data_IF_952268685794
#
_entry.id   IF_952268685794
#
_cell.length_a   1.000
_cell.length_b   1.000
_cell.length_c   1.000
_cell.angle_alpha   90.00
_cell.angle_beta   90.00
_cell.angle_gamma   90.00
#
_symmetry.space_group_name_H-M   'P 1'
#
loop_
_entity.id
_entity.type
_entity.pdbx_description
1 polymer ?
#
# COMPACT_ATOMS: atom_id res chain seq x y z
N UNK A 1 -10.49 -6.09 -18.87
CA UNK A 1 -11.83 -5.85 -18.12
C UNK A 1 -11.92 -4.56 -16.85
N UNK A 2 -10.72 -3.65 -17.28
CA UNK A 2 -10.90 -2.45 -16.53
C UNK A 2 -11.13 -1.44 -17.25
N UNK A 3 -11.29 -1.62 -18.44
CA UNK A 3 -11.76 -0.49 -19.39
C UNK A 3 -12.25 0.80 -18.68
N UNK A 4 -11.95 1.60 -18.98
CA UNK A 4 -12.56 3.50 -18.36
C UNK A 4 -12.48 3.36 -16.98
N UNK A 5 -11.82 2.68 -16.52
CA UNK A 5 -12.08 2.76 -14.77
C UNK A 5 -10.56 3.24 -14.62
N UNK A 6 -10.49 3.98 -13.34
CA UNK A 6 -9.47 4.57 -12.63
C UNK A 6 -9.00 4.17 -11.37
N UNK A 7 -7.71 3.73 -10.79
CA UNK A 7 -7.66 3.66 -9.41
C UNK A 7 -6.27 4.76 -9.13
N UNK A 8 -6.47 4.56 -7.94
CA UNK A 8 -5.44 5.07 -7.24
C UNK A 8 -4.24 4.36 -6.39
N UNK A 9 -3.23 4.12 -6.71
CA UNK A 9 -2.33 3.62 -6.87
C UNK A 9 -1.41 3.80 -5.69
N UNK A 10 -0.77 3.92 -4.29
CA UNK A 10 -0.24 4.61 -3.59
C UNK A 10 0.87 3.56 -2.93
N UNK A 11 2.11 3.53 -2.28
CA UNK A 11 3.06 2.94 -2.08
C UNK A 11 4.25 2.84 -3.15
N UNK A 12 4.06 3.45 -4.47
CA UNK A 12 5.22 3.45 -5.32
C UNK A 12 6.30 4.37 -5.06
N UNK A 13 7.56 3.25 -4.72
CA UNK A 13 9.07 4.41 -4.35
C UNK A 13 9.90 3.55 -5.20
N UNK A 14 9.97 3.23 -5.90
CA UNK A 14 10.59 2.59 -7.42
C UNK A 14 9.88 2.10 -8.38
N UNK A 15 10.69 1.27 -9.10
CA UNK A 15 10.05 0.24 -10.78
C UNK A 15 9.83 -1.31 -9.61
N UNK A 16 10.13 -1.44 -8.93
CA UNK A 16 10.60 -2.53 -8.08
C UNK A 16 9.49 -3.00 -6.79
N UNK A 17 8.81 -1.53 -6.77
CA UNK A 17 7.66 -1.28 -5.96
C UNK A 17 6.73 -2.75 -5.95
N UNK A 18 5.74 -3.55 -5.05
CA UNK A 18 4.54 -4.00 -5.41
C UNK A 18 3.83 -3.38 -6.30
N UNK A 19 3.34 -2.11 -5.72
CA UNK A 19 2.43 -1.47 -6.07
C UNK A 19 2.46 -1.00 -7.42
N UNK A 20 3.88 -0.72 -8.24
CA UNK A 20 4.15 -0.87 -9.70
C UNK A 20 3.80 -1.78 -10.53
N UNK A 21 4.02 -3.02 -9.98
CA UNK A 21 3.25 -4.21 -10.39
C UNK A 21 1.91 -4.32 -10.68
N UNK A 22 1.35 -4.00 -9.89
CA UNK A 22 -0.26 -3.73 -9.62
C UNK A 22 -0.75 -2.04 -10.72
N UNK A 23 -0.04 -1.69 -10.50
CA UNK A 23 -0.25 -0.64 -11.91
C UNK A 23 0.27 -0.49 -13.10
N UNK A 24 0.70 -1.49 -13.52
CA UNK A 24 1.19 -2.18 -14.81
C UNK A 24 0.22 -3.25 -15.19
N UNK A 25 -0.37 -3.74 -14.27
CA UNK A 25 -1.48 -5.00 -14.45
C UNK A 25 -2.67 -4.37 -14.60
N UNK A 26 -2.97 -2.96 -13.94
CA UNK A 26 -3.98 -2.12 -13.74
C UNK A 26 -4.13 -1.81 -15.63
N UNK A 27 -3.04 -0.94 -16.20
CA UNK A 27 -2.88 -0.33 -17.15
C UNK A 27 -3.01 -1.41 -18.11
N UNK A 28 -2.71 -2.79 -18.39
CA UNK A 28 -2.32 -3.73 -19.25
C UNK A 28 -4.06 -4.33 -19.49
N UNK A 29 -5.08 -4.56 -18.33
CA UNK A 29 -6.13 -4.78 -18.31
C UNK A 29 -7.25 -3.69 -18.63
N UNK A 30 -6.46 -2.43 -19.41
CA UNK A 30 -7.87 -1.56 -19.96
C UNK A 30 -7.56 -0.05 -19.06
N UNK A 31 -7.26 -0.61 -17.47
CA UNK A 31 -7.25 0.56 -16.66
C UNK A 31 -6.69 1.86 -17.01
N UNK A 32 -6.78 2.93 -16.08
CA UNK A 32 -6.08 4.09 -15.79
C UNK A 32 -5.81 3.66 -14.54
N UNK A 33 -4.52 4.75 -14.16
CA UNK A 33 -4.04 4.99 -12.77
C UNK A 33 -3.70 6.17 -12.42
N UNK A 34 -3.40 6.60 -11.53
CA UNK A 34 -3.14 7.94 -10.66
C UNK A 34 -1.96 7.17 -9.55
N UNK A 35 -0.81 7.54 -9.81
CA UNK A 35 -0.02 6.85 -8.79
C UNK A 35 0.54 8.35 -7.70
N UNK A 36 0.75 7.67 -7.08
CA UNK A 36 1.33 8.29 -5.74
C UNK A 36 2.66 8.30 -4.99
N UNK A 37 3.78 9.19 -4.85
CA UNK A 37 4.51 9.52 -4.11
C UNK A 37 4.70 10.69 -2.80
N UNK A 38 6.06 10.01 -2.39
CA UNK A 38 6.14 11.18 -1.25
C UNK A 38 7.29 12.19 -1.91
N UNK A 39 6.85 13.75 -1.56
CA UNK A 39 7.38 14.88 -1.86
C UNK A 39 6.81 15.69 -1.08
N UNK A 40 7.86 16.95 -1.86
CA UNK A 40 7.41 18.29 -0.63
C UNK A 40 6.30 19.09 -1.45
N UNK A 41 5.41 19.16 -0.29
CA UNK A 41 4.57 20.16 -0.95
C UNK A 41 3.72 21.43 0.01
N UNK A 42 3.25 22.11 -0.19
CA UNK A 42 2.88 23.59 0.72
C UNK A 42 2.72 23.29 2.25
N UNK A 43 2.40 22.08 2.53
CA UNK A 43 2.11 21.27 3.81
C UNK A 43 3.32 21.16 4.94
N UNK A 44 4.50 20.77 3.70
CA UNK A 44 5.72 20.65 4.63
C UNK A 44 6.06 21.98 5.10
N UNK A 45 5.92 22.41 5.98
CA UNK A 45 6.32 23.79 7.40
C UNK A 45 7.55 23.45 8.00
N UNK A 46 8.81 23.96 7.56
CA UNK A 46 9.56 24.55 8.82
C UNK A 46 10.80 22.86 8.03
N UNK A 47 10.94 22.64 7.47
CA UNK A 47 11.81 21.36 6.84
C UNK A 47 12.87 22.12 6.54
N UNK A 48 14.30 20.96 7.11
CA UNK A 48 15.51 21.78 6.69
C UNK A 48 15.60 21.60 5.36
N UNK A 49 16.76 22.26 4.75
CA UNK A 49 17.03 22.24 3.49
C UNK A 49 17.41 20.47 3.45
N UNK A 50 17.86 19.79 4.32
CA UNK A 50 18.76 18.38 4.02
C UNK A 50 17.09 17.51 3.58
N UNK A 51 15.60 17.87 4.79
CA UNK A 51 15.10 17.20 4.44
C UNK A 51 13.92 17.38 3.13
N UNK A 52 14.18 18.83 2.26
CA UNK A 52 13.59 18.96 1.35
C UNK A 52 14.08 19.01 0.27
N UNK A 53 15.57 18.48 -0.01
CA UNK A 53 16.25 18.19 -0.71
C UNK A 53 16.29 16.24 -1.20
N UNK A 54 16.21 15.63 -0.08
CA UNK A 54 15.59 14.03 -0.05
C UNK A 54 14.39 14.00 -0.39
N UNK A 55 13.72 14.72 -0.12
CA UNK A 55 11.85 14.76 -0.15
C UNK A 55 11.71 15.32 -2.02
N UNK A 56 12.50 15.86 -1.94
CA UNK A 56 12.70 16.56 -3.93
C UNK A 56 13.06 15.61 -4.79
N UNK A 57 14.69 14.72 -4.13
CA UNK A 57 15.06 13.48 -4.68
C UNK A 57 14.18 12.60 -5.39
N UNK A 58 13.30 12.21 -3.96
CA UNK A 58 12.42 10.61 -3.54
C UNK A 58 11.25 11.09 -5.15
N UNK A 59 11.11 11.76 -4.89
CA UNK A 59 9.54 12.33 -6.09
C UNK A 59 10.36 11.93 -7.43
N UNK A 60 11.43 13.26 -7.95
CA UNK A 60 12.40 13.16 -9.08
C UNK A 60 11.97 12.08 -9.36
N UNK A 61 12.60 10.72 -8.70
CA UNK A 61 13.41 9.20 -8.92
C UNK A 61 11.72 8.73 -9.05
N UNK A 62 10.91 8.63 -8.46
CA UNK A 62 9.47 8.20 -8.14
C UNK A 62 8.58 8.59 -9.85
N UNK A 63 9.22 9.68 -10.67
CA UNK A 63 8.38 10.73 -11.25
C UNK A 63 9.08 9.61 -12.80
N UNK A 64 10.41 9.71 -12.26
CA UNK A 64 11.33 9.29 -13.18
C UNK A 64 11.17 7.32 -14.16
N UNK A 65 10.83 6.68 -12.35
CA UNK A 65 10.13 5.69 -12.96
C UNK A 65 8.87 5.53 -13.30
N UNK A 66 7.89 6.13 -12.87
CA UNK A 66 6.65 5.78 -13.45
C UNK A 66 6.51 6.47 -15.32
N UNK A 67 7.34 7.50 -15.69
CA UNK A 67 7.39 7.74 -17.04
C UNK A 67 8.14 6.19 -17.71
N UNK A 68 9.14 5.97 -16.99
CA UNK A 68 10.27 4.32 -17.73
C UNK A 68 8.86 3.68 -17.84
N UNK A 69 8.43 3.62 -16.67
CA UNK A 69 7.47 1.99 -16.45
C UNK A 69 5.99 2.02 -16.91
N UNK A 70 5.35 3.22 -16.81
CA UNK A 70 4.01 3.49 -17.16
C UNK A 70 3.74 4.60 -17.97
N UNK A 71 4.48 5.01 -19.07
CA UNK A 71 4.57 6.43 -19.74
C UNK A 71 3.63 7.45 -19.11
N UNK A 72 2.57 8.22 -19.88
CA UNK A 72 1.85 9.56 -19.32
C UNK A 72 1.14 9.10 -18.08
N UNK A 73 1.16 8.04 -17.47
CA UNK A 73 0.53 8.22 -15.90
C UNK A 73 0.75 8.93 -15.51
N UNK A 74 -0.86 9.53 -14.70
CA UNK A 74 -0.82 11.01 -14.23
C UNK A 74 0.00 10.43 -11.98
N UNK A 75 0.87 11.51 -11.89
CA UNK A 75 1.58 11.75 -10.62
C UNK A 75 1.25 12.76 -10.10
N UNK A 76 0.74 12.27 -8.69
CA UNK A 76 0.32 13.44 -7.30
C UNK A 76 1.26 13.35 -6.46
N UNK A 77 1.49 14.12 -5.39
CA UNK A 77 2.52 14.29 -3.89
C UNK A 77 1.11 13.84 -3.49
N UNK A 78 1.43 12.59 -2.37
CA UNK A 78 0.75 12.13 -1.16
C UNK A 78 1.89 11.90 -0.04
N UNK A 79 1.61 12.29 0.89
CA UNK A 79 2.68 12.38 2.61
C UNK A 79 1.31 11.75 3.66
N UNK A 80 0.84 10.88 3.88
CA UNK A 80 0.02 10.54 4.79
C UNK A 80 -0.10 10.86 6.15
N UNK A 81 1.92 11.31 6.67
CA UNK A 81 1.70 11.76 7.80
C UNK A 81 0.90 13.12 8.00
N UNK A 82 0.39 14.11 7.05
CA UNK A 82 -0.04 15.24 6.76
C UNK A 82 -1.08 15.23 6.35
N UNK A 83 -2.35 15.76 7.26
CA UNK A 83 -3.73 15.23 6.88
C UNK A 83 -4.01 16.65 5.94
N UNK A 84 -3.55 17.45 6.56
CA UNK A 84 -3.62 18.28 5.14
C UNK A 84 -3.87 17.67 3.58
N UNK A 85 -2.48 17.30 3.25
CA UNK A 85 -1.71 16.86 1.80
C UNK A 85 -2.92 15.91 1.22
N UNK A 86 -3.47 14.98 2.35
CA UNK A 86 -4.48 13.51 1.70
C UNK A 86 -5.76 14.65 1.77
N UNK A 87 -6.28 15.58 2.52
CA UNK A 87 -7.17 16.30 1.60
C UNK A 87 -7.29 16.75 0.89
N UNK A 88 -5.82 17.61 0.54
CA UNK A 88 -5.86 18.44 -0.95
C UNK A 88 -5.35 17.28 -1.69
N UNK A 89 -4.93 16.52 -1.95
CA UNK A 89 -4.90 15.37 -3.05
C UNK A 89 -6.62 15.12 -3.30
N UNK A 90 -7.64 15.01 -2.01
CA UNK A 90 -9.00 14.29 -2.48
C UNK A 90 -9.52 15.70 -3.06
N UNK A 91 -9.47 17.19 -2.64
CA UNK A 91 -10.52 18.12 -3.31
C UNK A 91 -9.69 18.15 -4.38
N UNK A 92 -7.98 18.30 -4.96
CA UNK A 92 -7.68 18.62 -6.60
C UNK A 92 -8.39 17.19 -7.33
N UNK A 93 -8.41 15.98 -6.93
CA UNK A 93 -9.22 14.75 -7.94
C UNK A 93 -10.83 15.52 -7.61
N UNK A 94 -11.53 15.83 -6.88
CA UNK A 94 -13.02 16.36 -6.92
C UNK A 94 -13.00 17.35 -8.18
N UNK A 95 -12.12 18.86 -7.73
CA UNK A 95 -11.95 19.60 -9.11
C UNK A 95 -11.55 19.37 -10.57
N UNK A 96 -10.72 18.59 -10.78
CA UNK A 96 -10.14 17.66 -11.88
C UNK A 96 -11.28 16.43 -12.33
N UNK A 97 -12.89 16.50 -11.27
CA UNK A 97 -13.65 15.92 -11.87
C UNK A 97 -13.38 14.09 -11.88
N UNK A 98 -12.14 13.61 -10.88
CA UNK A 98 -12.03 12.21 -11.01
C UNK A 98 -12.54 11.56 -10.23
N UNK A 99 -13.14 10.17 -11.58
CA UNK A 99 -13.88 9.65 -10.58
C UNK A 99 -13.06 8.12 -10.60
N UNK A 100 -12.67 7.86 -9.26
CA UNK A 100 -11.77 6.12 -8.72
C UNK A 100 -12.94 5.35 -8.91
N UNK A 101 -12.76 4.13 -9.18
CA UNK A 101 -13.19 2.86 -9.56
C UNK A 101 -12.61 1.69 -7.79
N UNK A 102 -11.55 2.15 -7.51
CA UNK A 102 -10.72 1.58 -6.40
C UNK A 102 -9.35 2.02 -6.33
N UNK A 103 -8.56 1.54 -5.20
CA UNK A 103 -7.54 2.26 -4.56
C UNK A 103 -7.00 0.89 -3.94
N UNK A 104 -5.84 1.37 -4.20
CA UNK A 104 -4.18 -0.07 -3.52
C UNK A 104 -3.78 1.14 -2.52
N UNK A 105 -3.80 0.37 -0.77
CA UNK A 105 -3.21 1.00 -0.33
C UNK A 105 -1.70 -0.12 -0.02
N UNK A 106 -0.53 0.52 -0.20
CA UNK A 106 0.78 -0.34 -0.30
C UNK A 106 1.77 0.62 0.16
N UNK A 107 1.32 1.73 1.56
CA UNK A 107 2.18 2.10 2.67
C UNK A 107 2.24 1.44 3.43
N UNK A 108 4.03 1.48 3.74
CA UNK A 108 3.97 0.79 5.22
C UNK A 108 5.40 1.62 5.65
N UNK A 109 5.39 2.30 6.84
CA UNK A 109 6.64 2.66 7.30
C UNK A 109 7.18 1.86 8.87
N UNK A 110 8.23 1.82 9.19
CA UNK A 110 8.56 1.62 10.58
C UNK A 110 9.81 1.82 10.95
N UNK A 111 9.98 2.97 12.02
CA UNK A 111 11.26 3.36 12.27
C UNK A 111 12.31 2.30 12.96
N UNK A 112 11.49 1.47 13.49
CA UNK A 112 12.13 0.24 14.35
C UNK A 112 12.96 -0.57 13.70
N UNK A 113 12.86 -0.28 12.37
CA UNK A 113 13.42 -1.19 11.24
C UNK A 113 14.35 -0.52 10.73
N UNK A 114 15.69 -1.08 11.05
CA UNK A 114 17.01 -0.24 10.11
C UNK A 114 18.05 -1.39 9.93
N UNK A 115 18.99 -1.05 8.70
CA UNK A 115 19.93 -2.45 8.49
C UNK A 115 19.78 -3.35 8.80
N UNK A 116 18.60 -3.84 7.91
CA UNK A 116 18.14 -5.26 8.60
C UNK A 116 18.24 -5.68 9.77
N UNK A 117 17.65 -5.01 10.66
CA UNK A 117 17.94 -4.62 12.30
C UNK A 117 16.51 -4.48 12.64
N UNK A 118 15.59 -5.54 13.88
CA UNK A 118 14.26 -5.17 13.93
C UNK A 118 14.30 -5.01 15.88
N UNK A 119 14.17 -3.47 15.84
CA UNK A 119 13.93 -3.20 17.23
C UNK A 119 13.46 -4.19 18.23
N UNK A 120 13.48 -4.75 19.77
CA UNK A 120 13.25 -5.58 20.18
C UNK A 120 12.07 -4.67 20.56
N UNK A 121 10.91 -5.55 20.92
CA UNK A 121 9.28 -4.93 21.61
C UNK A 121 9.09 -3.94 22.59
N UNK A 122 10.25 -4.68 23.30
CA UNK A 122 9.89 -3.94 25.21
C UNK A 122 10.96 -3.14 24.80
N UNK A 123 11.91 -2.56 23.91
CA UNK A 123 12.36 -1.29 24.01
C UNK A 123 11.53 -0.18 23.07
N UNK A 124 10.36 -0.60 21.80
CA UNK A 124 9.70 0.48 21.32
C UNK A 124 9.28 1.52 22.04
N UNK A 125 9.86 2.89 21.39
CA UNK A 125 8.85 3.78 22.40
C UNK A 125 7.46 3.88 22.24
N UNK A 126 6.69 5.19 22.71
CA UNK A 126 5.34 5.13 22.55
C UNK A 126 5.20 6.01 20.75
N UNK A 127 6.17 7.04 21.00
CA UNK A 127 6.36 7.57 19.36
C UNK A 127 6.46 6.93 18.18
N UNK A 128 7.67 6.05 18.55
CA UNK A 128 7.54 4.70 17.20
C UNK A 128 6.58 4.35 16.60
N UNK A 129 5.77 3.84 18.08
CA UNK A 129 4.99 2.84 17.95
C UNK A 129 3.85 3.68 17.30
N UNK A 130 3.17 5.05 17.88
CA UNK A 130 2.38 5.65 17.31
C UNK A 130 2.51 6.21 15.51
N UNK A 131 3.85 6.27 15.38
CA UNK A 131 4.31 7.02 13.82
C UNK A 131 4.32 5.34 13.35
N UNK A 132 4.32 4.73 13.04
CA UNK A 132 4.38 3.07 12.47
C UNK A 132 2.86 2.70 12.16
N UNK A 133 1.72 3.04 13.54
CA UNK A 133 0.28 2.74 13.28
C UNK A 133 -0.36 4.15 12.20
N UNK A 134 0.42 5.16 12.34
CA UNK A 134 -0.16 6.52 11.91
C UNK A 134 0.01 6.23 10.30
N UNK A 135 1.09 5.70 9.90
CA UNK A 135 1.67 5.76 8.32
C UNK A 135 1.30 4.28 8.03
N UNK A 136 1.11 3.36 8.66
CA UNK A 136 0.83 2.09 8.36
C UNK A 136 -0.50 1.26 8.60
N UNK A 137 -1.34 1.89 8.79
CA UNK A 137 -2.54 1.73 9.10
C UNK A 137 -4.19 2.62 9.35
N UNK A 138 -3.58 3.36 9.95
CA UNK A 138 -4.70 4.91 10.00
C UNK A 138 -4.69 5.62 8.84
N UNK A 139 -3.67 5.66 7.87
CA UNK A 139 -4.02 6.33 6.69
C UNK A 139 -5.04 6.08 5.72
N UNK A 140 -4.84 4.36 6.18
CA UNK A 140 -6.19 3.83 5.52
C UNK A 140 -7.22 4.60 5.77
N UNK A 141 -7.93 4.50 6.81
CA UNK A 141 -8.93 5.12 6.95
C UNK A 141 -8.93 7.07 6.62
N UNK A 142 -8.15 8.11 6.48
CA UNK A 142 -8.12 8.91 6.22
C UNK A 142 -8.51 8.80 4.84
N UNK A 143 -7.49 8.63 4.10
CA UNK A 143 -7.34 8.11 2.76
C UNK A 143 -8.76 8.09 2.37
N UNK A 144 -9.39 6.74 2.96
CA UNK A 144 -11.25 6.36 2.39
C UNK A 144 -11.81 7.38 3.04
N UNK A 145 -11.56 7.62 4.13
CA UNK A 145 -12.83 9.33 4.44
C UNK A 145 -12.91 10.37 3.72
N UNK A 146 -11.64 10.69 3.04
CA UNK A 146 -11.74 11.85 2.40
C UNK A 146 -11.74 11.54 0.78
N UNK A 147 -11.51 10.42 -0.03
CA UNK A 147 -12.31 10.16 -1.04
C UNK A 147 -13.63 9.92 -0.89
N UNK A 148 -14.05 9.10 -0.10
CA UNK A 148 -15.39 9.29 0.00
C UNK A 148 -16.43 10.36 0.24
N UNK A 149 -15.96 11.57 1.19
CA UNK A 149 -16.50 12.41 1.68
C UNK A 149 -16.84 13.13 0.29
N UNK A 150 -15.40 13.59 -0.16
CA UNK A 150 -15.62 14.47 -1.20
C UNK A 150 -15.97 14.04 -2.81
N UNK A 151 -17.13 12.53 -2.43
CA UNK A 151 -17.80 11.90 -3.62
C UNK A 151 -16.73 11.43 -5.03
N UNK A 152 -15.55 11.10 -4.82
CA UNK A 152 -14.80 11.10 -6.06
C UNK A 152 -14.51 9.56 -5.98
N UNK A 153 -14.97 8.42 -4.86
CA UNK A 153 -14.85 6.72 -4.90
C UNK A 153 -16.17 6.18 -5.27
N UNK A 154 -16.32 6.17 -6.19
CA UNK A 154 -17.73 5.50 -6.84
C UNK A 154 -17.90 4.79 -6.27
N UNK A 155 -19.32 4.63 -6.43
CA UNK A 155 -20.14 3.37 -5.81
C UNK A 155 -19.52 1.48 -6.17
N UNK A 156 -19.56 1.14 -5.68
CA UNK A 156 -19.54 -0.73 -6.07
C UNK A 156 -17.36 -0.33 -6.06
N UNK A 157 -16.70 0.77 -6.24
CA UNK A 157 -15.26 0.82 -5.90
C UNK A 157 -15.16 -0.71 -4.76
N UNK A 158 -13.39 -0.66 -5.39
CA UNK A 158 -12.55 -1.43 -4.54
C UNK A 158 -11.22 -1.20 -4.13
N UNK A 159 -11.43 -1.44 -2.68
CA UNK A 159 -10.24 -1.06 -2.31
C UNK A 159 -9.36 -2.37 -1.55
N UNK A 160 -8.04 -2.30 -1.76
CA UNK A 160 -6.79 -3.03 -1.71
C UNK A 160 -5.60 -2.69 -0.46
N UNK A 161 -5.64 -3.30 0.04
CA UNK A 161 -4.60 -2.72 1.01
C UNK A 161 -3.76 -4.77 1.34
N UNK A 162 -2.20 -4.28 1.30
CA UNK A 162 -1.32 -5.25 1.22
C UNK A 162 -0.79 -5.37 2.82
N UNK A 163 -0.86 -6.60 3.19
CA UNK A 163 -0.26 -7.30 4.36
C UNK A 163 0.85 -8.48 4.30
N UNK A 164 1.17 -9.03 5.29
CA UNK A 164 1.91 -9.72 5.33
C UNK A 164 1.29 -11.42 6.53
N UNK A 165 1.87 -12.26 6.29
CA UNK A 165 1.39 -13.24 7.35
C UNK A 165 1.87 -12.49 8.81
N UNK A 166 2.58 -11.95 8.88
CA UNK A 166 3.38 -11.42 10.37
C UNK A 166 2.59 -10.72 10.65
N UNK A 167 1.30 -10.48 10.91
CA UNK A 167 -0.06 -9.83 11.13
C UNK A 167 -0.89 -11.15 11.86
N UNK A 168 -1.09 -12.31 11.63
CA UNK A 168 -1.62 -13.04 11.83
C UNK A 168 -0.60 -14.50 13.26
N UNK A 169 0.30 -14.22 13.05
CA UNK A 169 1.70 -15.04 13.81
C UNK A 169 3.05 -14.82 13.49
N UNK A 170 3.88 -14.88 14.47
CA UNK A 170 5.05 -14.89 14.36
C UNK A 170 5.64 -15.52 13.68
N UNK A 171 6.66 -14.99 12.86
CA UNK A 171 7.28 -15.27 11.85
C UNK A 171 8.69 -15.89 12.27
N UNK A 172 9.29 -16.49 11.52
CA UNK A 172 11.11 -16.87 11.65
C UNK A 172 11.96 -15.58 11.57
N UNK A 173 11.59 -14.93 10.57
CA UNK A 173 12.34 -12.55 10.52
C UNK A 173 11.58 -12.41 11.28
N UNK A 174 11.62 -11.66 12.58
CA UNK A 174 10.69 -10.91 13.69
C UNK A 174 10.09 -9.84 12.92
N UNK A 175 8.50 -9.36 12.88
CA UNK A 175 8.42 -8.08 12.41
C UNK A 175 7.70 -7.05 13.18
N UNK A 176 7.37 -7.76 14.52
CA UNK A 176 7.35 -6.62 15.50
C UNK A 176 6.26 -5.51 15.48
N UNK A 177 7.15 -4.42 15.73
CA UNK A 177 6.33 -3.26 15.85
C UNK A 177 5.03 -3.34 14.84
N UNK A 178 5.71 -3.58 13.13
CA UNK A 178 5.50 -2.98 12.23
C UNK A 178 4.09 -4.71 12.16
N UNK A 179 4.37 -5.75 12.78
CA UNK A 179 3.23 -7.02 12.56
C UNK A 179 2.22 -6.17 13.51
N UNK A 180 1.95 -5.46 14.32
CA UNK A 180 0.63 -4.86 15.23
C UNK A 180 0.48 -4.23 14.56
N UNK A 181 0.96 -3.20 13.48
CA UNK A 181 0.27 -1.93 12.44
C UNK A 181 -0.48 -3.20 11.45
N UNK A 182 0.28 -4.23 10.95
CA UNK A 182 -0.27 -4.70 9.68
C UNK A 182 -1.35 -5.54 10.38
N UNK A 183 -1.81 -6.20 11.29
CA UNK A 183 -3.15 -6.69 12.26
C UNK A 183 -4.18 -5.59 12.64
N UNK A 184 -3.49 -4.02 12.79
CA UNK A 184 -4.67 -3.16 12.96
C UNK A 184 -5.05 -2.87 11.04
N UNK A 185 -4.24 -2.60 9.97
CA UNK A 185 -4.40 -2.19 9.09
C UNK A 185 -5.48 -3.70 8.42
N UNK A 186 -5.65 -4.63 8.33
CA UNK A 186 -6.15 -5.69 8.40
C UNK A 186 -7.70 -5.56 8.90
N UNK A 187 -7.95 -5.42 10.41
CA UNK A 187 -9.00 -5.09 10.88
C UNK A 187 -9.67 -3.87 10.41
N UNK A 188 -8.89 -2.74 10.08
CA UNK A 188 -9.40 -2.06 9.45
C UNK A 188 -9.98 -2.21 8.16
N UNK A 189 -9.38 -3.05 7.48
CA UNK A 189 -10.11 -3.29 6.03
C UNK A 189 -11.53 -3.48 5.92
N UNK A 190 -11.32 -4.82 6.73
CA UNK A 190 -12.68 -5.16 7.41
C UNK A 190 -13.89 -4.49 7.97
N UNK A 191 -13.60 -3.44 8.78
CA UNK A 191 -14.27 -2.58 8.79
C UNK A 191 -14.84 -1.49 8.17
N UNK A 192 -14.22 -1.30 7.33
CA UNK A 192 -14.53 -0.56 6.20
C UNK A 192 -14.99 -1.30 5.09
N UNK A 193 -15.00 -2.65 4.91
CA UNK A 193 -15.77 -2.97 4.08
C UNK A 193 -17.21 -3.10 4.67
N UNK A 194 -17.41 -3.56 6.00
CA UNK A 194 -18.61 -3.71 5.94
C UNK A 194 -19.24 -2.22 5.91
N UNK A 195 -18.59 -0.96 6.55
CA UNK A 195 -19.18 0.60 6.89
C UNK A 195 -19.54 1.14 5.10
N UNK A 196 -18.72 0.76 4.45
CA UNK A 196 -18.54 1.50 2.84
C UNK A 196 -19.15 0.64 1.95
N UNK A 197 -19.16 -0.79 2.36
CA UNK A 197 -20.23 -1.72 1.77
C UNK A 197 -21.53 -1.17 1.77
N UNK A 198 -22.06 -1.06 2.82
CA UNK A 198 -23.42 -0.67 3.54
C UNK A 198 -23.82 0.61 2.50
N UNK A 199 -22.98 1.93 2.79
CA UNK A 199 -22.85 3.21 2.35
C UNK A 199 -23.22 3.47 0.82
N UNK A 200 -22.16 2.54 0.23
CA UNK A 200 -23.01 2.61 -1.29
C UNK A 200 -21.64 1.23 -2.52
N UNK A 201 -22.00 0.47 -1.31
CA UNK A 201 -21.53 -0.74 -2.09
C UNK A 201 -20.25 -1.10 -2.41
N UNK A 202 -18.77 -0.06 -2.08
CA UNK A 202 -17.61 -0.20 -1.57
C UNK A 202 -17.43 -1.34 -1.29
N UNK A 203 -16.04 -2.18 -1.79
CA UNK A 203 -15.42 -3.54 -1.23
C UNK A 203 -14.41 -3.16 -1.06
N UNK A 204 -14.18 -3.91 0.80
CA UNK A 204 -12.30 -3.53 0.37
C UNK A 204 -12.02 -5.04 1.04
N UNK A 205 -10.75 -5.24 0.57
CA UNK A 205 -10.02 -6.46 0.77
C UNK A 205 -8.24 -6.09 1.54
N UNK A 206 -7.71 -7.44 1.99
CA UNK A 206 -6.15 -7.63 2.48
C UNK A 206 -6.00 -8.42 1.60
N UNK A 207 -4.49 -8.29 0.99
CA UNK A 207 -3.79 -9.67 0.55
C UNK A 207 -2.49 -9.44 1.36
N UNK A 208 -2.21 -10.47 1.91
CA UNK A 208 -1.22 -10.74 3.13
C UNK A 208 0.36 -11.49 1.47
N UNK A 209 0.94 -11.19 1.27
CA UNK A 209 1.91 -11.43 0.28
C UNK A 209 2.96 -11.94 0.81
N UNK A 210 3.89 -12.54 0.07
CA UNK A 210 4.94 -13.53 0.39
C UNK A 210 6.20 -12.50 0.82
N UNK A 211 7.22 -12.81 1.52
CA UNK A 211 8.41 -12.77 1.88
C UNK A 211 9.09 -12.21 0.48
N UNK A 212 9.57 -10.60 0.18
CA UNK A 212 10.28 -10.06 -0.74
C UNK A 212 11.06 -8.99 -0.39
N UNK A 213 11.74 -9.28 -0.69
CA UNK A 213 12.85 -8.09 -0.90
C UNK A 213 13.47 -7.13 -2.09
N UNK A 214 12.81 -7.06 -3.19
CA UNK A 214 12.68 -6.63 -4.12
C UNK A 214 12.70 -5.04 -4.13
N UNK A 215 11.81 -4.76 -3.45
CA UNK A 215 11.16 -3.60 -2.74
C UNK A 215 12.17 -2.72 -1.75
N UNK A 216 12.42 -1.52 -2.07
CA UNK A 216 12.77 -0.50 -0.99
C UNK A 216 13.02 -1.23 0.70
N UNK A 217 11.56 -1.41 0.88
CA UNK A 217 11.22 -1.62 2.05
C UNK A 217 11.56 -2.90 2.70
N UNK A 218 11.65 -4.12 1.57
CA UNK A 218 12.18 -5.40 1.28
C UNK A 218 13.56 -5.69 1.92
N UNK A 219 14.29 -4.66 0.60
CA UNK A 219 15.64 -4.76 0.94
C UNK A 219 16.14 -4.22 2.25
N UNK A 220 15.45 -3.17 2.78
CA UNK A 220 16.06 -2.28 4.51
C UNK A 220 15.73 -3.71 5.13
N UNK A 221 14.56 -4.60 5.48
CA UNK A 221 14.42 -5.66 6.22
C UNK A 221 14.54 -6.69 6.26
N UNK A 222 15.28 -7.18 5.24
CA UNK A 222 15.31 -8.62 4.82
C UNK A 222 17.24 -8.89 4.11
N UNK A 223 17.06 -10.15 4.82
CA UNK A 223 18.29 -10.89 4.07
C UNK A 223 17.96 -11.64 2.54
N UNK A 224 18.77 -11.98 1.88
CA UNK A 224 19.16 -13.12 1.09
C UNK A 224 18.23 -14.48 1.76
N UNK A 225 18.82 -14.73 2.75
CA UNK A 225 18.36 -16.10 3.70
C UNK A 225 17.17 -16.04 4.18
N UNK A 226 16.89 -15.14 4.57
CA UNK A 226 15.54 -14.77 5.19
C UNK A 226 14.19 -15.31 3.60
N UNK A 227 15.07 -14.48 2.74
CA UNK A 227 13.63 -15.02 1.31
C UNK A 227 13.68 -16.63 1.04
N UNK A 228 15.26 -16.81 0.66
CA UNK A 228 15.76 -18.44 0.72
C UNK A 228 14.71 -19.15 1.54
N UNK A 229 14.71 -18.71 2.85
CA UNK A 229 14.25 -19.97 4.11
C UNK A 229 12.31 -19.52 3.45
N UNK A 230 11.66 -18.39 3.99
CA UNK A 230 10.66 -18.33 3.65
C UNK A 230 10.17 -19.36 2.14
N UNK A 231 11.06 -19.25 1.10
CA UNK A 231 10.71 -19.87 -0.64
C UNK A 231 10.95 -21.13 -0.25
N UNK A 232 11.38 -21.97 0.81
CA UNK A 232 11.41 -23.36 1.16
C UNK A 232 10.41 -23.86 2.04
N UNK A 233 9.75 -23.01 2.81
CA UNK A 233 8.85 -22.87 4.31
C UNK A 233 7.64 -23.12 2.72
N UNK A 234 7.52 -22.18 2.04
CA UNK A 234 6.43 -22.41 0.74
C UNK A 234 6.42 -23.54 -0.09
N UNK A 235 5.52 -24.04 -0.12
CA UNK A 235 4.95 -25.36 -0.38
C UNK A 235 5.02 -24.85 -1.77
N UNK A 236 4.90 -23.87 -2.88
CA UNK A 236 4.89 -23.50 -4.20
C UNK A 236 5.82 -22.52 -4.32
N UNK A 237 6.62 -22.49 -3.44
CA UNK A 237 7.61 -21.19 -3.42
C UNK A 237 7.13 -20.03 -3.08
N UNK A 238 8.14 -18.74 -2.62
CA UNK A 238 7.05 -17.81 -2.44
C UNK A 238 6.33 -17.23 -4.05
N UNK A 239 5.27 -16.56 -4.22
CA UNK A 239 4.97 -15.84 -5.15
C UNK A 239 5.55 -14.76 -5.66
N UNK A 240 5.52 -14.41 -6.89
CA UNK A 240 6.16 -13.37 -7.41
C UNK A 240 5.34 -11.72 -7.37
N UNK A 241 5.96 -10.39 -7.65
CA UNK A 241 4.92 -9.81 -7.46
C UNK A 241 3.83 -9.90 -8.71
N UNK A 242 4.00 -10.36 -10.15
CA UNK A 242 3.04 -10.69 -10.64
C UNK A 242 1.59 -11.27 -10.35
N UNK A 243 1.94 -12.27 -9.40
CA UNK A 243 0.77 -13.04 -9.13
C UNK A 243 0.15 -12.13 -7.94
N UNK A 244 0.97 -11.21 -6.86
CA UNK A 244 -0.28 -9.95 -6.14
C UNK A 244 -0.78 -9.34 -7.48
N UNK A 245 -0.11 -9.03 -8.29
CA UNK A 245 -0.72 -7.77 -9.03
C UNK A 245 -2.14 -8.32 -9.44
N UNK A 246 -2.19 -10.09 -10.50
CA UNK A 246 -3.28 -10.10 -10.90
C UNK A 246 -4.10 -10.32 -9.79
N UNK A 247 -3.90 -11.13 -8.41
CA UNK A 247 -5.01 -10.86 -7.46
C UNK A 247 -5.77 -9.60 -7.11
N UNK A 248 -4.85 -8.44 -6.93
CA UNK A 248 -5.24 -7.10 -6.73
C UNK A 248 -6.14 -6.92 -8.19
N UNK A 249 -5.55 -7.06 -9.43
CA UNK A 249 -6.59 -6.38 -10.57
C UNK A 249 -7.79 -7.91 -10.63
N UNK A 250 -7.80 -8.97 -9.80
CA UNK A 250 -9.21 -9.66 -9.77
C UNK A 250 -10.14 -8.66 -8.86
N UNK A 251 -9.47 -8.15 -7.64
CA UNK A 251 -10.40 -7.71 -6.85
C UNK A 251 -10.67 -6.28 -6.97
N UNK A 252 -10.34 -5.63 -8.10
CA UNK A 252 -10.41 -4.67 -8.75
C UNK A 252 -11.98 -5.15 -9.53
N UNK A 253 -11.77 -6.10 -10.52
CA UNK A 253 -13.10 -6.33 -11.34
C UNK A 253 -14.61 -5.78 -11.12
N UNK A 254 -15.03 -5.29 -11.49
CA UNK A 254 -16.84 -4.43 -11.34
C UNK A 254 -17.49 -5.71 -10.83
N UNK A 255 -18.15 -5.32 -10.37
CA UNK A 255 -19.34 -6.27 -9.81
C UNK A 255 -19.19 -7.85 -9.51
N UNK A 256 -17.62 -7.51 -8.27
CA UNK A 256 -17.39 -8.56 -7.70
C UNK A 256 -18.38 -8.71 -5.96
N UNK A 257 -18.37 -9.54 -5.39
CA UNK A 257 -19.10 -9.90 -4.00
C UNK A 257 -17.96 -10.48 -2.90
N UNK A 258 -16.85 -10.63 -3.48
CA UNK A 258 -16.02 -10.56 -2.21
C UNK A 258 -15.81 -9.11 -1.42
N UNK A 259 -15.46 -9.12 -0.21
CA UNK A 259 -15.24 -7.60 0.84
C UNK A 259 -15.11 -8.70 1.83
N UNK A 260 -14.14 -7.88 2.96
CA UNK A 260 -13.64 -8.14 3.95
C UNK A 260 -12.93 -9.19 4.13
N UNK A 261 -12.29 -10.04 3.37
CA UNK A 261 -11.59 -11.25 3.30
C UNK A 261 -9.87 -10.91 3.27
N UNK A 262 -9.27 -11.35 4.08
CA UNK A 262 -7.58 -11.20 4.17
C UNK A 262 -7.53 -12.98 2.97
N UNK A 263 -6.80 -12.29 1.87
CA UNK A 263 -6.19 -13.21 1.10
C UNK A 263 -5.03 -13.62 0.85
N UNK A 264 -4.23 -14.89 0.79
CA UNK A 264 -3.20 -15.13 0.88
C UNK A 264 -2.90 -15.82 -0.52
N UNK A 265 -1.64 -14.52 -0.85
CA UNK A 265 -0.59 -14.89 -2.33
C UNK A 265 0.24 -15.36 -1.55
N UNK A 266 0.81 -16.18 -0.91
CA UNK A 266 2.08 -16.34 -0.47
C UNK A 266 2.69 -17.71 -0.44
N UNK A 267 2.36 -18.37 -1.98
CA UNK A 267 2.87 -19.97 -2.41
C UNK A 267 2.42 -21.00 -0.90
N UNK A 268 1.34 -20.99 -0.12
CA UNK A 268 1.22 -21.25 1.10
C UNK A 268 1.97 -21.64 1.96
N UNK A 269 3.04 -20.74 2.38
CA UNK A 269 3.73 -19.98 3.79
C UNK A 269 2.92 -20.11 4.71
N UNK A 270 1.02 -19.53 4.82
CA UNK A 270 0.68 -19.28 5.59
C UNK A 270 0.03 -20.60 6.67
N UNK A 271 0.46 -21.88 5.58
CA UNK A 271 -0.26 -22.91 6.15
C UNK A 271 1.32 -23.69 7.33
N UNK A 272 2.03 -23.80 6.68
CA UNK A 272 3.28 -24.26 7.19
C UNK A 272 3.79 -23.74 8.50
N UNK A 273 4.45 -23.82 9.41
CA UNK A 273 5.37 -23.90 10.72
C UNK A 273 4.29 -22.90 11.68
#
# INVERSE_FOLDING_TARGET
MLQNKTFLITGIADKHSLAMYVAKEVIKEGGKVICTGLGVSEFHKGLSEKAQGFLNKNFNDFKLAIKQELGDARVEILDVTLEANMQSLAKKLKDDNVQLHGFLHAIAMDKTIRDKEVKPLLQVTKEEFCDTMDVSAYSLIRLAQYLFNYKILQPGSSICSISYIAAAKVTFHPYRNMSIAKAALERITIELADELGRMNGTRANVIRFSTYMGSKAGNATLNTSDVETANKMSPLGNASPQDLANEVVHLFRPNGRITGEIRHVDGGYHITG
#
